data_IF_795256944018
#
_entry.id   IF_795256944018
#
_cell.length_a   1.000
_cell.length_b   1.000
_cell.length_c   1.000
_cell.angle_alpha   90.00
_cell.angle_beta   90.00
_cell.angle_gamma   90.00
#
_symmetry.space_group_name_H-M   'P 1'
#
loop_
_entity.id
_entity.type
_entity.pdbx_description
1 polymer ?
#
# COMPACT_ATOMS: atom_id res chain seq x y z
N UNK A 1 -14.21 18.33 3.66
CA UNK A 1 -15.30 17.29 3.90
C UNK A 1 -16.04 16.92 2.20
N UNK A 2 -15.88 17.93 1.42
CA UNK A 2 -16.73 18.41 0.20
C UNK A 2 -16.28 17.08 -0.61
N UNK A 3 -14.67 17.04 -0.77
CA UNK A 3 -14.45 15.92 -1.56
C UNK A 3 -14.28 14.40 -1.15
N UNK A 4 -14.31 14.03 0.08
CA UNK A 4 -15.08 13.17 0.99
C UNK A 4 -16.35 12.35 0.41
N UNK A 5 -17.39 13.75 0.99
CA UNK A 5 -18.71 13.72 0.42
C UNK A 5 -19.13 13.19 -0.88
N UNK A 6 -18.34 14.00 -2.26
CA UNK A 6 -18.37 13.37 -3.44
C UNK A 6 -18.18 11.97 -3.55
N UNK A 7 -16.68 11.72 -3.41
CA UNK A 7 -16.77 10.25 -3.17
C UNK A 7 -17.39 9.45 -2.65
N UNK A 8 -18.44 9.70 -1.49
CA UNK A 8 -19.04 8.71 -0.73
C UNK A 8 -20.30 8.65 -1.71
N UNK A 9 -20.55 9.73 -2.70
CA UNK A 9 -22.12 10.16 -3.78
C UNK A 9 -21.49 9.25 -4.71
N UNK A 10 -20.23 9.20 -5.33
CA UNK A 10 -20.02 8.37 -6.55
C UNK A 10 -20.75 7.17 -6.52
N UNK A 11 -20.54 6.42 -7.92
CA UNK A 11 -20.61 5.09 -7.61
C UNK A 11 -19.15 3.74 -8.60
N UNK A 12 -18.43 4.12 -7.28
CA UNK A 12 -17.27 3.78 -7.34
C UNK A 12 -17.06 2.94 -5.74
N UNK A 13 -17.02 1.47 -5.81
CA UNK A 13 -16.54 0.68 -4.41
C UNK A 13 -15.59 1.18 -3.87
N UNK A 14 -14.47 1.26 -4.73
CA UNK A 14 -12.95 1.63 -3.55
C UNK A 14 -12.50 2.91 -4.16
N UNK A 15 -11.99 3.50 -2.81
CA UNK A 15 -11.55 4.67 -2.91
C UNK A 15 -10.38 4.70 -2.12
N UNK A 16 -8.90 5.69 -3.09
CA UNK A 16 -7.94 5.38 -2.83
C UNK A 16 -7.46 6.75 -2.21
N UNK A 17 -6.96 6.69 -0.95
CA UNK A 17 -6.73 7.98 -0.24
C UNK A 17 -5.22 8.22 -0.08
N UNK A 18 -4.70 9.26 -0.20
CA UNK A 18 -3.30 9.20 -0.29
C UNK A 18 -2.95 10.45 0.60
N UNK A 19 -1.74 10.35 1.53
CA UNK A 19 -0.87 11.50 1.85
C UNK A 19 0.78 11.04 2.61
N UNK A 20 0.99 12.07 1.72
CA UNK A 20 2.83 11.98 2.17
C UNK A 20 2.84 12.71 3.72
N UNK A 21 3.07 11.68 4.81
CA UNK A 21 2.99 12.03 5.55
C UNK A 21 4.51 11.62 6.37
N UNK A 22 5.20 11.08 5.69
CA UNK A 22 6.67 10.70 6.17
C UNK A 22 7.54 10.58 5.13
N UNK A 23 8.89 10.25 5.54
CA UNK A 23 9.71 9.97 4.94
C UNK A 23 10.05 8.52 4.67
N UNK A 24 11.27 8.41 4.04
CA UNK A 24 11.90 6.52 4.02
C UNK A 24 12.42 6.65 5.31
N UNK A 25 12.61 7.12 6.26
CA UNK A 25 13.56 7.68 7.94
C UNK A 25 12.52 7.38 8.29
N UNK A 26 11.21 7.89 7.89
CA UNK A 26 10.30 7.53 9.43
C UNK A 26 9.28 8.90 8.88
N UNK A 27 8.41 9.08 10.02
CA UNK A 27 7.81 10.67 10.40
C UNK A 27 8.72 11.96 10.01
N UNK A 28 7.80 12.79 9.42
CA UNK A 28 8.48 13.57 9.24
C UNK A 28 8.12 15.39 10.84
N UNK A 29 7.33 14.64 11.40
CA UNK A 29 7.20 15.14 13.00
C UNK A 29 6.90 14.03 14.38
N UNK A 30 6.68 14.43 15.47
CA UNK A 30 6.52 13.77 16.53
C UNK A 30 5.63 12.54 16.18
N UNK A 31 5.55 11.36 16.63
CA UNK A 31 4.74 10.44 16.36
C UNK A 31 3.29 11.10 17.47
N UNK A 32 3.41 11.57 18.60
CA UNK A 32 2.58 12.30 18.87
C UNK A 32 1.54 13.58 18.79
N UNK A 33 2.59 14.58 17.99
CA UNK A 33 1.92 15.56 17.32
C UNK A 33 0.45 14.82 15.69
N UNK A 34 1.53 13.88 15.14
CA UNK A 34 -0.15 13.43 14.24
C UNK A 34 -1.10 12.51 14.68
N UNK A 35 -0.61 11.80 16.30
CA UNK A 35 -2.32 11.55 17.22
C UNK A 35 -2.98 12.50 17.96
N UNK A 36 -2.41 13.74 17.68
CA UNK A 36 -3.03 14.65 18.50
C UNK A 36 -3.91 15.69 17.21
N UNK A 37 -3.11 15.33 15.73
CA UNK A 37 -3.73 16.82 15.32
C UNK A 37 -4.44 16.05 13.77
N UNK A 38 -3.34 14.94 12.73
CA UNK A 38 -3.74 14.22 11.95
C UNK A 38 -4.84 13.21 11.55
N UNK A 39 -4.97 12.08 12.80
CA UNK A 39 -5.58 10.83 12.63
C UNK A 39 -6.81 11.36 13.18
N UNK A 40 -7.29 12.30 14.22
CA UNK A 40 -8.68 12.59 14.43
C UNK A 40 -9.28 12.94 13.17
N UNK A 41 -8.67 14.14 12.45
CA UNK A 41 -9.01 14.66 10.82
C UNK A 41 -8.97 13.19 9.75
N UNK A 42 -8.58 12.63 9.90
CA UNK A 42 -8.63 11.21 8.92
C UNK A 42 -9.67 10.00 9.43
N UNK A 43 -9.95 10.42 10.72
CA UNK A 43 -11.86 9.52 11.00
C UNK A 43 -12.89 10.67 10.60
N UNK A 44 -12.31 11.94 10.66
CA UNK A 44 -13.79 12.54 10.39
C UNK A 44 -13.87 12.53 8.67
N UNK A 45 -12.93 12.71 8.27
CA UNK A 45 -12.70 12.53 6.42
C UNK A 45 -13.05 11.39 5.74
N UNK A 46 -12.77 9.98 6.87
CA UNK A 46 -13.11 8.89 6.14
C UNK A 46 -14.51 8.46 6.49
N UNK A 47 -14.78 9.02 7.64
CA UNK A 47 -16.21 8.46 7.78
C UNK A 47 -17.41 8.46 6.60
N UNK A 48 -17.46 9.50 5.98
CA UNK A 48 -18.68 9.54 5.22
C UNK A 48 -18.35 7.93 3.90
N UNK A 49 -16.94 7.87 3.47
CA UNK A 49 -16.88 6.95 2.87
C UNK A 49 -17.36 5.46 3.33
N UNK A 50 -16.95 5.24 4.85
CA UNK A 50 -17.32 4.22 5.77
C UNK A 50 -18.47 4.08 5.76
N UNK A 51 -19.15 4.62 6.22
CA UNK A 51 -21.25 5.54 6.13
C UNK A 51 -21.53 4.16 4.34
N UNK A 52 -20.80 5.04 3.42
CA UNK A 52 -21.33 4.21 2.32
C UNK A 52 -20.86 3.27 1.91
N UNK A 53 -20.09 2.30 2.35
CA UNK A 53 -20.15 1.43 2.26
C UNK A 53 -18.65 1.10 1.60
N UNK A 54 -18.33 1.96 0.93
CA UNK A 54 -16.44 2.25 0.41
C UNK A 54 -15.99 1.27 1.43
N UNK A 55 -14.75 0.62 0.16
CA UNK A 55 -13.81 0.54 1.19
C UNK A 55 -12.07 1.55 0.57
N UNK A 56 -11.76 1.91 1.64
CA UNK A 56 -10.29 2.71 1.45
C UNK A 56 -9.18 2.55 1.60
N UNK A 57 -8.33 2.19 0.49
CA UNK A 57 -7.04 2.10 0.21
C UNK A 57 -6.24 3.35 0.83
N UNK A 58 -5.92 3.12 1.65
CA UNK A 58 -4.36 4.35 2.34
C UNK A 58 -2.92 3.63 1.74
N UNK A 59 -2.67 4.87 1.00
CA UNK A 59 -1.04 5.05 0.64
C UNK A 59 -0.35 6.15 1.28
N UNK A 60 0.87 6.02 1.74
CA UNK A 60 1.75 7.16 1.83
C UNK A 60 3.04 6.83 1.24
N UNK A 61 3.94 7.97 0.12
CA UNK A 61 5.13 7.30 0.01
C UNK A 61 6.02 7.50 1.35
N UNK A 62 7.21 6.79 1.74
CA UNK A 62 8.49 6.07 2.48
C UNK A 62 7.28 5.16 3.37
N UNK A 63 7.84 5.43 4.71
CA UNK A 63 7.98 4.61 5.77
C UNK A 63 7.16 4.60 7.15
N UNK A 64 5.51 4.55 6.88
CA UNK A 64 5.03 4.86 7.73
C UNK A 64 4.28 3.66 8.62
N UNK A 65 5.10 2.25 8.46
CA UNK A 65 5.17 1.32 9.90
C UNK A 65 4.49 2.11 11.18
N UNK A 66 4.97 2.89 11.67
CA UNK A 66 5.22 3.55 12.89
C UNK A 66 3.27 3.85 13.37
N UNK A 67 2.85 4.27 12.19
CA UNK A 67 1.49 4.81 11.99
C UNK A 67 0.46 3.83 11.73
N UNK A 68 0.43 2.44 11.22
CA UNK A 68 -0.34 2.05 10.14
C UNK A 68 -1.46 1.61 11.46
N UNK A 69 -1.28 1.29 12.36
CA UNK A 69 -2.44 1.33 13.91
C UNK A 69 -3.42 2.04 13.69
N UNK A 70 -2.66 3.64 13.72
CA UNK A 70 -3.31 4.33 13.78
C UNK A 70 -4.44 4.78 13.02
N UNK A 71 -3.87 4.53 11.12
CA UNK A 71 -4.55 4.57 10.51
C UNK A 71 -5.48 4.04 10.18
N UNK A 72 -5.19 2.70 10.54
CA UNK A 72 -6.01 1.27 10.50
C UNK A 72 -7.57 1.66 11.75
N UNK A 73 -7.20 2.33 12.70
CA UNK A 73 -8.17 2.91 13.33
C UNK A 73 -8.89 3.99 13.16
N UNK A 74 -8.74 4.53 11.51
CA UNK A 74 -8.97 5.65 11.10
C UNK A 74 -10.27 4.57 10.11
N UNK A 75 -10.58 3.64 10.28
CA UNK A 75 -11.35 2.87 9.60
C UNK A 75 -10.95 2.40 7.91
N UNK A 76 -9.28 2.63 7.79
CA UNK A 76 -9.16 2.21 6.23
C UNK A 76 -9.03 0.58 5.82
N UNK A 77 -9.18 -0.28 4.95
CA UNK A 77 -9.69 -1.61 4.94
C UNK A 77 -8.60 -2.13 3.74
N UNK A 78 -7.38 -1.25 4.01
CA UNK A 78 -6.10 -1.70 2.88
C UNK A 78 -5.33 -0.74 3.20
N UNK A 79 -3.75 -0.94 2.79
CA UNK A 79 -2.78 -0.78 2.99
C UNK A 79 -2.00 -0.89 1.14
N UNK A 80 -1.20 0.50 1.34
CA UNK A 80 -0.09 0.31 -0.29
C UNK A 80 1.13 0.73 -0.11
N UNK A 81 2.28 -0.27 -0.17
CA UNK A 81 3.22 -0.28 1.14
C UNK A 81 4.10 0.09 -0.23
N UNK A 82 5.50 0.81 0.25
CA UNK A 82 6.62 0.87 -0.64
C UNK A 82 7.75 -0.01 -0.06
N UNK A 83 8.56 -0.57 -1.16
CA UNK A 83 9.48 -1.31 -0.45
C UNK A 83 10.48 -1.04 0.91
N UNK A 84 10.26 0.03 1.41
CA UNK A 84 11.27 0.48 2.94
C UNK A 84 10.15 -0.26 4.27
N UNK A 85 9.40 -0.77 3.59
CA UNK A 85 8.17 -1.17 5.00
C UNK A 85 8.86 -2.58 4.72
N UNK A 86 8.49 -3.34 5.86
CA UNK A 86 8.72 -4.86 5.99
C UNK A 86 7.69 -5.30 5.85
N UNK A 87 7.56 -5.66 4.71
CA UNK A 87 6.27 -6.27 4.33
C UNK A 87 5.56 -7.90 4.98
N UNK A 88 6.99 -8.64 5.70
CA UNK A 88 6.49 -9.80 6.48
C UNK A 88 5.83 -9.24 7.98
N UNK A 89 5.81 -8.16 8.50
CA UNK A 89 5.84 -7.75 10.04
C UNK A 89 4.37 -6.57 9.83
N UNK A 90 4.22 -6.56 8.61
CA UNK A 90 3.04 -5.92 8.35
C UNK A 90 2.08 -7.53 8.08
N UNK A 91 2.23 -8.01 6.94
CA UNK A 91 1.74 -9.39 6.72
C UNK A 91 1.12 -10.36 8.12
N UNK A 92 1.94 -10.19 8.87
CA UNK A 92 1.50 -11.38 10.18
C UNK A 92 0.54 -10.16 10.99
N UNK A 93 0.91 -8.82 11.16
CA UNK A 93 -0.21 -7.87 11.96
C UNK A 93 -1.19 -7.91 11.49
N UNK A 94 -1.86 -7.70 10.03
CA UNK A 94 -2.55 -6.70 8.95
C UNK A 94 -3.19 -7.78 8.00
N UNK A 95 -2.38 -8.70 7.77
CA UNK A 95 -2.95 -9.84 6.58
C UNK A 95 -3.91 -10.70 6.27
N UNK A 96 -4.80 -10.83 7.86
CA UNK A 96 -6.15 -11.29 7.74
C UNK A 96 -7.36 -10.48 7.98
N UNK A 97 -6.94 -8.94 8.38
CA UNK A 97 -7.69 -8.09 8.64
C UNK A 97 -8.37 -7.22 7.57
N UNK A 98 -6.94 -6.77 6.77
CA UNK A 98 -6.58 -5.69 5.76
C UNK A 98 -6.55 -6.31 4.44
N UNK A 99 -7.01 -5.58 3.59
CA UNK A 99 -5.90 -5.90 2.31
C UNK A 99 -4.74 -4.94 2.42
N UNK A 100 -3.31 -5.42 1.00
CA UNK A 100 -2.27 -5.50 1.50
C UNK A 100 -1.60 -5.63 -0.07
N UNK A 101 -1.21 -4.15 -0.67
CA UNK A 101 -1.31 -4.06 -1.83
C UNK A 101 0.77 -3.49 -2.18
N UNK A 102 1.26 -4.03 -2.81
CA UNK A 102 3.01 -3.54 -2.70
C UNK A 102 3.48 -5.27 -2.31
N UNK A 103 4.68 -4.82 -2.15
CA UNK A 103 5.67 -3.69 -1.81
C UNK A 103 7.14 -3.42 -2.91
N UNK A 104 6.44 -4.43 -4.02
CA UNK A 104 8.03 -4.56 -4.84
C UNK A 104 8.77 -3.49 -5.03
N UNK A 105 10.25 -3.80 -5.04
CA UNK A 105 10.89 -2.21 -5.27
C UNK A 105 10.83 -1.90 -6.77
N UNK A 106 10.22 -1.27 -7.18
CA UNK A 106 10.36 -0.22 -8.93
C UNK A 106 11.94 -0.21 -9.11
N UNK A 107 12.79 -0.09 -8.02
CA UNK A 107 14.77 0.23 -8.28
C UNK A 107 14.87 -1.39 -9.22
N UNK A 108 14.33 -1.92 -8.63
CA UNK A 108 14.98 -3.49 -9.12
C UNK A 108 14.34 -3.76 -10.61
N UNK A 109 13.04 -3.25 -10.95
CA UNK A 109 12.28 -3.14 -12.26
C UNK A 109 13.23 -2.37 -13.07
N UNK A 110 14.40 -1.11 -12.71
CA UNK A 110 14.48 -0.15 -13.31
C UNK A 110 16.17 -0.86 -14.14
N UNK A 111 16.84 -1.49 -12.79
CA UNK A 111 17.99 -1.79 -12.90
C UNK A 111 18.27 -3.18 -12.54
N UNK A 112 17.68 -3.91 -12.68
CA UNK A 112 18.29 -5.77 -12.21
C UNK A 112 17.91 -6.29 -13.52
N UNK A 113 18.45 -6.96 -13.37
CA UNK A 113 18.32 -8.11 -14.36
C UNK A 113 17.09 -9.21 -14.27
N UNK A 114 16.66 -10.06 -15.00
CA UNK A 114 16.04 -11.23 -15.09
C UNK A 114 16.23 -12.38 -13.61
N UNK A 115 16.83 -11.84 -12.66
CA UNK A 115 16.97 -12.77 -11.71
C UNK A 115 16.80 -12.08 -10.72
N UNK A 116 17.57 -11.07 -10.50
CA UNK A 116 16.31 -9.98 -9.31
C UNK A 116 15.12 -9.45 -9.12
N UNK A 117 14.77 -9.29 -10.50
CA UNK A 117 13.56 -9.20 -11.25
C UNK A 117 12.29 -10.78 -10.11
N UNK A 118 13.23 -11.44 -10.77
CA UNK A 118 12.29 -12.88 -10.14
C UNK A 118 12.15 -13.15 -8.66
N UNK A 119 13.71 -12.43 -8.09
CA UNK A 119 13.61 -13.04 -6.29
C UNK A 119 13.01 -11.93 -5.90
N UNK A 120 12.73 -11.06 -6.80
CA UNK A 120 11.66 -10.33 -5.91
C UNK A 120 10.17 -9.91 -5.95
N UNK A 121 9.68 -10.81 -7.03
CA UNK A 121 8.27 -11.33 -7.05
C UNK A 121 8.22 -12.57 -6.03
N UNK A 122 8.87 -13.61 -5.99
CA UNK A 122 9.45 -14.81 -5.24
C UNK A 122 9.07 -13.85 -3.86
N UNK A 123 10.38 -13.17 -3.21
CA UNK A 123 10.29 -12.45 -2.28
C UNK A 123 8.92 -11.87 -2.25
N UNK A 124 8.02 -11.12 -2.68
CA UNK A 124 6.82 -10.65 -2.17
C UNK A 124 5.52 -11.69 -2.17
N UNK A 125 5.62 -12.77 -2.96
CA UNK A 125 4.56 -13.78 -3.28
C UNK A 125 4.81 -14.96 -1.75
N UNK A 126 5.96 -14.98 -1.54
CA UNK A 126 6.37 -15.95 -0.42
C UNK A 126 5.52 -15.18 0.88
N UNK A 127 5.46 -13.88 1.05
CA UNK A 127 4.87 -12.89 1.92
C UNK A 127 3.81 -13.58 1.89
N UNK A 128 3.10 -12.50 0.25
CA UNK A 128 2.38 -12.39 0.35
C UNK A 128 0.64 -13.27 0.39
N UNK A 129 1.41 -14.14 -0.20
CA UNK A 129 0.23 -15.53 -0.57
C UNK A 129 -0.11 -16.13 0.76
N UNK A 130 0.00 -15.81 1.68
CA UNK A 130 -0.41 -16.09 3.10
C UNK A 130 -1.39 -15.64 3.45
N UNK A 131 -1.50 -14.05 3.06
CA UNK A 131 -2.74 -13.15 3.09
C UNK A 131 -3.53 -13.03 2.02
N UNK A 132 -4.88 -13.32 2.29
CA UNK A 132 -6.52 -13.61 1.56
C UNK A 132 -6.40 -12.08 0.83
N UNK A 133 -6.12 -11.27 1.05
CA UNK A 133 -6.07 -9.73 0.81
C UNK A 133 -5.37 -9.43 0.11
N UNK A 134 -4.05 -10.38 -0.08
CA UNK A 134 -2.58 -9.93 -0.96
C UNK A 134 -3.03 -9.73 -2.41
N UNK A 135 -2.63 -7.97 -2.76
CA UNK A 135 -2.32 -7.43 -3.91
C UNK A 135 -0.80 -6.96 -4.18
N UNK A 136 -0.11 -8.28 -5.07
CA UNK A 136 1.30 -7.76 -6.07
C UNK A 136 1.37 -6.34 -6.47
N UNK A 137 2.30 -5.49 -6.20
CA UNK A 137 2.13 -4.05 -6.91
C UNK A 137 3.74 -3.49 -6.44
N UNK A 138 4.07 -2.76 -7.56
CA UNK A 138 5.24 -2.35 -7.56
C UNK A 138 5.20 -0.82 -6.17
N UNK A 139 5.67 -0.81 -5.54
CA UNK A 139 5.82 0.23 -4.30
C UNK A 139 6.03 1.81 -4.89
N UNK A 140 5.37 2.25 -4.91
CA UNK A 140 5.04 3.36 -5.99
C UNK A 140 4.60 3.02 -7.39
N UNK A 141 5.49 4.14 -8.30
CA UNK A 141 4.75 4.02 -9.47
C UNK A 141 6.30 3.59 -10.26
N UNK A 142 6.19 2.57 -11.54
CA UNK A 142 6.82 2.39 -12.34
C UNK A 142 7.30 3.51 -13.00
N UNK A 143 8.65 4.03 -12.80
CA UNK A 143 9.13 5.32 -13.74
C UNK A 143 8.85 5.11 -15.21
N UNK A 144 8.86 5.75 -15.96
CA UNK A 144 9.22 5.61 -17.36
C UNK A 144 10.29 5.35 -18.15
N UNK A 145 11.31 5.85 -17.33
CA UNK A 145 12.66 4.58 -18.26
C UNK A 145 12.78 3.58 -17.79
N UNK A 146 11.76 3.02 -16.70
CA UNK A 146 11.79 1.13 -16.73
C UNK A 146 11.65 0.80 -17.92
N UNK A 147 12.62 -0.05 -18.33
CA UNK A 147 13.18 -1.72 -19.93
C UNK A 147 11.46 -2.05 -19.34
N UNK A 148 10.29 -2.10 -20.91
CA UNK A 148 9.12 -2.65 -21.01
C UNK A 148 9.47 -4.34 -20.82
N UNK A 149 10.77 -4.84 -21.34
CA UNK A 149 10.42 -6.30 -21.03
C UNK A 149 10.97 -6.22 -19.67
N UNK A 150 11.72 -5.47 -18.84
CA UNK A 150 11.72 -5.94 -17.40
C UNK A 150 10.22 -5.87 -17.06
N UNK A 151 9.46 -4.69 -16.98
CA UNK A 151 7.68 -4.98 -16.86
C UNK A 151 7.22 -5.35 -16.99
N UNK A 152 7.58 -6.61 -18.35
CA UNK A 152 6.48 -7.35 -18.97
C UNK A 152 7.25 -9.19 -18.40
N UNK A 153 8.53 -8.67 -18.05
CA UNK A 153 9.07 -9.98 -17.35
C UNK A 153 8.80 -10.29 -15.95
N UNK A 154 8.25 -8.85 -15.14
CA UNK A 154 8.10 -8.81 -13.72
C UNK A 154 6.28 -9.83 -13.99
N UNK A 155 5.16 -9.40 -14.74
CA UNK A 155 4.19 -9.76 -14.88
C UNK A 155 4.34 -10.86 -15.06
N UNK A 156 5.07 -11.40 -16.28
CA UNK A 156 5.10 -13.26 -16.57
C UNK A 156 5.48 -14.19 -15.39
N UNK A 157 6.65 -13.44 -14.42
CA UNK A 157 7.21 -14.39 -12.95
C UNK A 157 6.03 -14.20 -11.92
N UNK A 158 4.90 -13.04 -11.95
CA UNK A 158 3.94 -12.80 -10.87
C UNK A 158 2.70 -13.83 -11.31
N UNK A 159 2.52 -14.08 -12.87
CA UNK A 159 1.26 -14.90 -13.23
C UNK A 159 1.40 -16.25 -13.07
N UNK A 160 2.76 -16.54 -13.28
CA UNK A 160 3.41 -17.86 -12.94
C UNK A 160 3.16 -18.67 -11.23
N UNK A 161 3.81 -17.75 -10.92
CA UNK A 161 3.28 -17.78 -9.04
C UNK A 161 2.08 -17.59 -8.28
N UNK A 162 1.84 -16.66 -9.15
CA UNK A 162 -0.25 -16.52 -8.98
C UNK A 162 -0.73 -17.25 -8.73
N UNK A 163 -0.74 -18.69 -9.05
CA UNK A 163 -1.44 -20.16 -8.85
C UNK A 163 -1.61 -20.39 -7.48
N UNK A 164 -2.83 -20.99 -6.27
CA UNK A 164 -2.63 -21.82 -5.78
C UNK A 164 -2.42 -22.86 -5.92
#
# INVERSE_FOLDING_TARGET
>A
LQYFLALAEARVPIVMVHDDMVWTSGPIFSPRWYRQFIFPNYRRLFSPLVEAGKKIMFTSDGNFTRFVDDIAACGVHGFVFEPCTDLAEIAEKYGKTHIIIGNADTRILLNGDRAAIRAEVERCMRIGKSCPGYFLAVGNHIPANTPADNVLFYRDVYEELSRR
#
